data_IF_109512384826
#
_entry.id   IF_109512384826
#
_cell.length_a   1.000
_cell.length_b   1.000
_cell.length_c   1.000
_cell.angle_alpha   90.00
_cell.angle_beta   90.00
_cell.angle_gamma   90.00
#
_symmetry.space_group_name_H-M   'P 1'
#
loop_
_entity.id
_entity.type
_entity.pdbx_description
1 polymer ?
#
# COMPACT_ATOMS: atom_id res chain seq x y z
N UNK A 1 14.76 0.46 2.78
CA UNK A 1 14.10 -0.71 2.75
C UNK A 1 14.92 -1.93 1.53
N UNK A 2 15.35 -2.94 1.72
CA UNK A 2 15.91 -3.93 0.91
C UNK A 2 14.80 -3.95 -0.13
N UNK A 3 15.31 -4.39 -1.41
CA UNK A 3 14.39 -4.48 -2.65
C UNK A 3 13.50 -5.82 -2.57
N UNK A 4 11.67 -6.10 -2.71
CA UNK A 4 11.25 -7.27 -2.51
C UNK A 4 12.11 -8.27 -2.93
N UNK A 5 13.01 -9.35 -1.85
CA UNK A 5 13.90 -10.23 -2.20
C UNK A 5 12.44 -11.73 -2.36
N UNK A 6 12.84 -12.09 -3.70
CA UNK A 6 12.38 -13.20 -3.81
C UNK A 6 10.25 -12.99 -4.36
N UNK A 7 10.18 -12.11 -4.05
CA UNK A 7 8.15 -11.96 -4.21
C UNK A 7 7.44 -11.26 -5.10
N UNK A 8 8.05 -10.10 -5.61
CA UNK A 8 7.73 -9.22 -6.63
C UNK A 8 6.15 -8.62 -6.17
N UNK A 9 5.82 -8.60 -4.88
CA UNK A 9 4.76 -8.13 -4.05
C UNK A 9 4.13 -6.85 -4.42
N UNK A 10 5.48 -5.98 -4.38
CA UNK A 10 5.45 -4.50 -4.39
C UNK A 10 5.24 -4.23 -6.07
N UNK A 11 5.46 -4.97 -6.78
CA UNK A 11 5.21 -4.73 -8.31
C UNK A 11 3.58 -5.07 -8.29
N UNK A 12 2.94 -6.48 -7.58
CA UNK A 12 1.89 -6.91 -7.95
C UNK A 12 0.44 -5.39 -7.15
N UNK A 13 0.83 -5.19 -6.09
CA UNK A 13 0.39 -3.98 -5.29
C UNK A 13 0.73 -3.05 -6.60
N UNK A 14 1.76 -2.44 -6.72
CA UNK A 14 1.48 -1.28 -7.76
C UNK A 14 0.75 -1.50 -9.33
N UNK A 15 0.72 -2.99 -9.53
CA UNK A 15 -0.38 -3.41 -10.84
C UNK A 15 -1.73 -3.40 -10.54
N UNK A 16 -1.84 -3.42 -9.26
CA UNK A 16 -3.02 -3.73 -8.89
C UNK A 16 -4.05 -2.03 -9.26
N UNK A 17 -3.23 -1.22 -8.44
CA UNK A 17 -3.68 -0.01 -7.73
C UNK A 17 -3.52 0.16 -9.94
N UNK A 18 -2.91 -0.15 -10.69
CA UNK A 18 -3.12 0.50 -12.17
C UNK A 18 -4.19 0.00 -12.72
N UNK A 19 -4.26 -1.00 -12.73
CA UNK A 19 -5.78 -1.80 -13.76
C UNK A 19 -6.96 -1.38 -12.67
N UNK A 20 -7.03 -0.68 -11.63
CA UNK A 20 -8.03 -0.15 -10.98
C UNK A 20 -8.57 1.36 -11.45
N UNK A 21 -7.09 1.90 -11.49
CA UNK A 21 -7.01 3.29 -12.23
C UNK A 21 -7.81 3.20 -13.57
N UNK A 22 -7.30 2.28 -14.33
CA UNK A 22 -7.43 2.47 -16.21
C UNK A 22 -9.01 1.47 -16.18
N UNK A 23 -9.50 1.00 -15.30
CA UNK A 23 -10.58 -0.12 -15.19
C UNK A 23 -10.43 -1.19 -15.56
N UNK A 24 -9.34 -1.95 -15.44
CA UNK A 24 -8.91 -3.18 -16.20
C UNK A 24 -9.50 -4.04 -15.42
N UNK A 25 -10.24 -4.97 -15.62
CA UNK A 25 -10.89 -5.77 -14.43
C UNK A 25 -9.96 -7.41 -14.32
N UNK A 26 -9.34 -7.63 -15.67
CA UNK A 26 -8.53 -9.02 -16.14
C UNK A 26 -7.12 -8.48 -14.95
N UNK A 27 -6.62 -7.52 -15.23
CA UNK A 27 -5.05 -6.96 -14.57
C UNK A 27 -5.75 -6.96 -13.42
N UNK A 28 -6.51 -6.56 -12.61
CA UNK A 28 -6.47 -6.62 -11.50
C UNK A 28 -6.56 -7.94 -10.89
N UNK A 29 -7.61 -8.74 -11.40
CA UNK A 29 -7.56 -9.99 -10.83
C UNK A 29 -6.53 -10.58 -11.04
N UNK A 30 -5.72 -10.37 -11.99
CA UNK A 30 -4.42 -11.47 -12.06
C UNK A 30 -3.25 -11.02 -11.35
N UNK A 31 -3.49 -9.30 -10.35
CA UNK A 31 -2.56 -8.96 -9.42
C UNK A 31 -3.03 -9.44 -8.42
N UNK A 32 -4.28 -9.86 -8.01
CA UNK A 32 -5.10 -9.98 -6.50
C UNK A 32 -4.41 -11.93 -6.76
N UNK A 33 -4.50 -12.25 -7.74
CA UNK A 33 -4.05 -14.02 -8.12
C UNK A 33 -2.94 -13.83 -7.49
N UNK A 34 -1.86 -12.95 -8.13
CA UNK A 34 -0.35 -13.47 -7.91
C UNK A 34 -0.18 -12.75 -6.59
N UNK A 35 -0.64 -11.89 -6.05
CA UNK A 35 -0.65 -11.45 -4.49
C UNK A 35 -1.00 -12.46 -3.53
N UNK A 36 -1.92 -13.45 -3.64
CA UNK A 36 -2.93 -14.67 -3.19
C UNK A 36 -1.28 -15.27 -2.94
N UNK A 37 -0.92 -15.62 -4.45
CA UNK A 37 -0.06 -16.91 -4.06
C UNK A 37 1.17 -17.15 -3.45
N UNK A 38 1.37 -15.08 -3.56
CA UNK A 38 2.78 -14.83 -2.80
C UNK A 38 2.64 -14.99 -1.04
N UNK A 39 1.27 -14.55 -0.97
CA UNK A 39 0.66 -14.61 0.72
C UNK A 39 0.95 -16.24 0.98
N UNK A 40 0.15 -16.99 0.47
CA UNK A 40 0.15 -18.45 0.67
C UNK A 40 2.22 -19.02 0.41
N UNK A 41 2.93 -18.65 -0.02
CA UNK A 41 4.53 -19.29 -0.37
C UNK A 41 4.75 -18.63 1.08
N UNK A 42 4.94 -16.90 1.51
CA UNK A 42 5.20 -16.38 2.90
C UNK A 42 4.74 -17.40 4.11
N UNK A 43 3.57 -17.81 4.14
CA UNK A 43 3.10 -18.39 5.17
C UNK A 43 4.08 -20.29 5.12
N UNK A 44 4.33 -20.50 4.35
CA UNK A 44 4.74 -21.65 3.98
C UNK A 44 6.81 -21.28 4.74
N UNK A 45 7.06 -20.03 4.10
CA UNK A 45 8.49 -19.70 4.80
C UNK A 45 8.51 -18.26 4.65
N UNK A 46 8.33 -17.62 5.98
CA UNK A 46 7.90 -16.21 6.63
C UNK A 46 9.62 -15.51 6.38
N UNK A 47 10.67 -16.60 6.46
CA UNK A 47 11.92 -16.04 6.57
C UNK A 47 12.74 -15.94 5.12
N UNK A 48 12.49 -16.09 4.04
CA UNK A 48 12.69 -16.35 2.55
C UNK A 48 12.18 -15.16 2.09
N UNK A 49 11.12 -14.33 2.56
CA UNK A 49 10.25 -13.22 1.97
C UNK A 49 10.38 -11.99 2.36
N UNK A 50 10.19 -11.06 1.96
CA UNK A 50 10.71 -9.78 2.35
C UNK A 50 9.61 -8.73 1.57
N UNK A 51 8.71 -8.61 1.97
CA UNK A 51 7.54 -7.43 1.00
C UNK A 51 6.54 -7.19 2.35
N UNK A 52 6.30 -6.11 1.81
CA UNK A 52 4.81 -5.39 3.20
C UNK A 52 3.85 -6.46 2.95
N UNK A 53 3.70 -7.77 4.23
CA UNK A 53 2.93 -8.41 3.81
C UNK A 53 1.63 -8.49 4.86
N UNK A 54 1.76 -7.37 5.52
CA UNK A 54 0.30 -6.94 5.85
C UNK A 54 -0.02 -5.39 5.10
N UNK A 55 0.14 -4.92 4.30
CA UNK A 55 -0.60 -4.46 3.35
C UNK A 55 -0.84 -5.26 2.56
N UNK A 56 -0.04 -6.49 1.71
CA UNK A 56 -0.99 -7.54 0.83
C UNK A 56 -2.20 -8.17 1.44
N UNK A 57 -1.75 -8.75 2.70
CA UNK A 57 -2.93 -9.32 3.66
C UNK A 57 -4.54 -8.30 4.06
N UNK A 58 -4.22 -6.95 4.35
CA UNK A 58 -5.21 -5.91 3.87
C UNK A 58 -5.96 -6.25 2.73
N UNK A 59 -5.32 -5.76 1.35
CA UNK A 59 -5.71 -5.85 0.16
C UNK A 59 -6.47 -7.24 -0.19
N UNK A 60 -6.05 -8.51 0.48
CA UNK A 60 -6.72 -9.52 0.41
C UNK A 60 -8.05 -10.06 0.79
N UNK A 61 -8.12 -9.15 1.88
CA UNK A 61 -9.23 -8.46 2.71
C UNK A 61 -9.14 -9.91 4.38
N UNK A 62 -7.55 -10.03 3.80
CA UNK A 62 -7.65 -10.97 5.49
C UNK A 62 -7.19 -10.31 6.70
N UNK A 63 -7.13 -9.10 6.46
CA UNK A 63 -7.01 -8.09 7.76
C UNK A 63 -7.31 -6.53 7.53
N UNK A 64 -7.86 -6.14 9.00
CA UNK A 64 -8.16 -4.31 8.52
C UNK A 64 -7.58 -3.57 8.39
N UNK A 65 -7.66 -2.49 8.66
CA UNK A 65 -6.49 -1.15 8.00
C UNK A 65 -5.46 -0.90 9.24
N UNK A 66 -6.12 -1.11 10.09
CA UNK A 66 -5.77 -0.69 11.42
C UNK A 66 -4.54 -1.63 12.00
N UNK A 67 -5.02 -3.31 11.22
CA UNK A 67 -3.72 -4.21 11.40
C UNK A 67 -2.68 -3.94 10.35
N UNK A 68 -2.49 -3.58 9.33
CA UNK A 68 -2.08 -3.13 8.27
C UNK A 68 -1.20 -2.07 8.98
N UNK A 69 -1.58 -1.02 9.40
CA UNK A 69 -0.85 0.04 10.69
C UNK A 69 -0.14 -0.18 11.79
N UNK A 70 -0.52 -1.61 12.23
CA UNK A 70 0.19 -1.89 13.21
C UNK A 70 1.52 -2.35 12.82
N UNK A 71 0.91 -3.09 11.41
CA UNK A 71 2.80 -4.03 10.95
C UNK A 71 3.79 -2.89 10.64
N UNK A 72 3.15 -1.67 9.95
CA UNK A 72 4.26 -1.04 9.25
C UNK A 72 4.47 0.15 10.39
N UNK A 73 4.12 0.31 11.72
CA UNK A 73 4.08 1.39 12.24
C UNK A 73 4.21 0.76 13.92
N UNK A 74 3.71 -0.14 14.34
CA UNK A 74 3.69 -0.71 15.33
C UNK A 74 2.07 0.29 16.42
N UNK A 75 1.74 1.06 15.76
CA UNK A 75 0.84 1.80 15.71
C UNK A 75 -0.76 1.54 15.69
N UNK A 76 -1.81 1.00 16.07
CA UNK A 76 -3.09 1.10 15.23
C UNK A 76 -3.92 2.22 14.79
N UNK A 77 -3.18 3.48 14.99
CA UNK A 77 -4.26 4.51 14.92
C UNK A 77 -3.35 5.74 14.24
N UNK A 78 -3.46 6.49 13.02
CA UNK A 78 -3.18 7.03 12.25
C UNK A 78 -2.66 8.00 12.92
N UNK A 79 -2.93 8.92 13.50
CA UNK A 79 -1.98 10.07 14.24
C UNK A 79 -0.90 9.67 15.53
N UNK A 80 -0.85 8.41 15.27
CA UNK A 80 0.54 8.07 16.16
C UNK A 80 1.15 6.80 15.33
N UNK A 81 0.58 6.58 14.44
CA UNK A 81 1.65 6.19 13.12
C UNK A 81 2.52 6.96 12.47
N UNK A 82 1.45 8.42 12.30
CA UNK A 82 2.41 10.08 11.70
C UNK A 82 3.85 9.74 12.36
N UNK A 83 3.38 9.74 14.12
CA UNK A 83 4.61 10.61 14.84
C UNK A 83 5.26 9.12 14.63
N UNK A 84 5.28 8.28 14.87
CA UNK A 84 6.45 7.22 14.71
C UNK A 84 6.93 7.14 13.67
N UNK A 85 6.18 7.42 12.40
CA UNK A 85 6.82 7.87 11.15
C UNK A 85 7.77 9.03 10.88
N UNK A 86 7.65 10.37 11.64
CA UNK A 86 8.32 11.68 11.70
C UNK A 86 9.95 11.18 12.14
N UNK A 87 9.57 9.94 13.29
CA UNK A 87 11.42 9.85 13.66
C UNK A 87 12.17 8.83 13.08
N UNK A 88 10.98 7.62 12.40
CA UNK A 88 12.49 7.02 11.20
C UNK A 88 11.29 6.76 10.05
N UNK A 89 12.57 6.85 9.23
CA UNK A 89 12.83 6.38 7.83
C UNK A 89 12.14 5.42 7.70
N UNK A 90 12.11 4.22 8.38
CA UNK A 90 11.84 2.99 7.59
C UNK A 90 10.43 2.65 7.89
N UNK A 91 9.47 3.21 9.05
CA UNK A 91 8.51 3.27 9.49
C UNK A 91 7.62 3.65 8.43
N UNK A 92 8.44 5.48 8.11
CA UNK A 92 7.66 6.13 7.05
C UNK A 92 7.76 5.70 5.81
N UNK A 93 8.65 5.11 5.10
CA UNK A 93 8.29 4.10 4.02
C UNK A 93 7.28 2.86 4.12
N UNK A 94 7.20 2.34 4.79
CA UNK A 94 6.10 1.40 5.17
C UNK A 94 4.78 1.77 5.71
N UNK A 95 4.96 3.51 6.31
CA UNK A 95 3.31 3.57 6.02
C UNK A 95 2.79 4.31 4.89
N UNK A 96 3.64 5.12 4.40
CA UNK A 96 3.32 5.13 2.89
C UNK A 96 2.62 4.08 2.00
N UNK A 97 3.45 3.19 2.05
CA UNK A 97 2.51 1.72 1.33
C UNK A 97 1.45 1.79 1.89
N UNK A 98 1.41 1.21 3.44
CA UNK A 98 -0.27 0.85 3.66
C UNK A 98 -1.31 2.00 3.43
N UNK A 99 -0.70 3.30 3.62
CA UNK A 99 -2.21 4.56 3.34
C UNK A 99 -2.18 4.62 1.64
N UNK A 100 -1.21 4.40 0.99
CA UNK A 100 -1.51 3.99 -0.41
C UNK A 100 -2.75 3.06 -0.67
N UNK A 101 -1.67 2.09 -0.42
CA UNK A 101 -2.96 0.85 -0.99
C UNK A 101 -4.26 0.80 0.13
N UNK A 102 -4.23 1.54 0.91
CA UNK A 102 -5.96 1.91 1.81
C UNK A 102 -6.20 2.92 0.79
N UNK A 103 -6.14 3.81 0.15
CA UNK A 103 -6.27 4.64 -0.65
C UNK A 103 -7.44 4.20 -2.01
N UNK A 104 -6.61 3.13 -2.35
CA UNK A 104 -7.27 2.26 -3.10
C UNK A 104 -7.69 1.02 -3.24
N UNK A 105 -8.18 0.90 -1.58
CA UNK A 105 -9.07 0.29 -1.49
C UNK A 105 -10.15 0.43 -1.04
N UNK A 106 -10.82 1.62 -0.89
CA UNK A 106 -11.15 3.01 -0.48
C UNK A 106 -12.00 2.87 -1.63
N UNK A 107 -11.12 3.29 -3.03
CA UNK A 107 -11.64 3.48 -4.41
C UNK A 107 -12.77 2.53 -4.81
N UNK A 108 -12.27 1.07 -4.60
CA UNK A 108 -12.67 0.16 -5.00
C UNK A 108 -14.01 -0.20 -4.57
N UNK A 109 -14.11 0.44 -3.38
CA UNK A 109 -15.35 0.42 -2.20
C UNK A 109 -16.34 1.77 -2.72
N UNK A 110 -15.61 2.30 -3.78
CA UNK A 110 -16.99 3.81 -4.20
C UNK A 110 -16.44 5.02 -3.07
N UNK A 111 -15.53 5.10 -2.00
CA UNK A 111 -15.04 5.84 -0.99
C UNK A 111 -14.02 6.79 -2.69
N UNK A 112 -14.32 7.57 -2.77
CA UNK A 112 -13.33 8.34 -3.12
C UNK A 112 -12.74 9.29 -2.78
N UNK A 113 -14.09 10.36 -2.19
CA UNK A 113 -13.44 11.39 -1.07
C UNK A 113 -12.39 10.23 0.06
N UNK A 114 -12.39 9.52 0.56
CA UNK A 114 -11.60 8.64 1.43
C UNK A 114 -10.54 8.54 0.62
N UNK A 115 -10.08 8.02 -0.54
CA UNK A 115 -8.97 7.75 -1.51
C UNK A 115 -8.27 8.76 -1.59
N UNK A 116 -8.91 9.88 -1.92
CA UNK A 116 -8.10 11.02 -2.41
C UNK A 116 -7.36 11.48 -0.74
N UNK A 117 -8.06 11.60 0.16
CA UNK A 117 -7.26 11.76 1.43
C UNK A 117 -6.63 11.27 1.74
N UNK A 118 -6.48 9.59 1.59
CA UNK A 118 -4.82 8.84 1.73
C UNK A 118 -3.63 9.09 0.49
N UNK A 119 -4.78 9.24 -0.86
CA UNK A 119 -3.23 10.12 -1.69
C UNK A 119 -2.33 10.95 -0.93
N UNK A 120 -3.63 12.03 -1.11
CA UNK A 120 -2.74 13.58 0.18
C UNK A 120 -1.93 13.39 1.06
N UNK A 121 -2.50 12.30 1.72
CA UNK A 121 -1.41 11.86 3.14
C UNK A 121 0.11 11.14 2.56
N UNK A 122 -0.14 10.37 1.15
CA UNK A 122 1.12 9.79 0.97
C UNK A 122 2.28 10.95 0.22
N UNK A 123 1.26 12.16 -0.28
CA UNK A 123 2.06 13.24 -0.84
C UNK A 123 2.71 13.94 -0.03
N UNK A 124 1.61 14.13 1.37
CA UNK A 124 2.25 14.96 1.95
C UNK A 124 3.45 14.81 2.68
N UNK A 125 3.48 13.22 2.86
CA UNK A 125 5.24 12.87 3.58
C UNK A 125 6.19 12.87 2.95
N UNK A 126 5.95 13.17 1.57
CA UNK A 126 6.86 13.50 0.65
C UNK A 126 7.83 12.78 0.39
N UNK A 127 8.71 13.03 -1.16
CA UNK A 127 9.22 11.86 -2.03
C UNK A 127 10.29 10.66 -0.97
N UNK A 128 10.37 11.01 0.12
CA UNK A 128 11.41 10.06 1.23
C UNK A 128 10.30 9.05 0.88
N UNK A 129 9.04 8.56 0.44
CA UNK A 129 8.46 7.70 0.90
C UNK A 129 9.10 6.68 -0.55
N UNK A 130 8.33 5.42 -0.90
CA UNK A 130 8.81 4.58 -2.08
C UNK A 130 8.19 5.49 -3.19
N UNK A 131 9.59 5.85 -3.84
CA UNK A 131 9.58 6.62 -4.80
C UNK A 131 8.07 6.17 -6.34
N UNK A 132 7.40 5.21 -6.40
CA UNK A 132 6.99 4.94 -7.64
C UNK A 132 5.13 5.51 -6.56
N UNK A 133 4.86 5.10 -5.33
CA UNK A 133 3.79 5.11 -5.04
C UNK A 133 3.48 7.05 -4.16
N UNK A 134 4.76 7.95 -3.91
CA UNK A 134 4.75 8.56 -4.04
C UNK A 134 4.52 10.23 -5.68
N UNK A 135 5.05 9.53 -6.57
CA UNK A 135 4.73 10.12 -7.68
C UNK A 135 3.25 9.94 -8.34
N UNK A 136 2.68 8.06 -8.25
CA UNK A 136 1.03 8.22 -8.41
C UNK A 136 0.60 9.26 -7.32
N UNK A 137 0.49 8.72 -6.32
CA UNK A 137 -0.43 9.42 -5.05
C UNK A 137 -0.18 11.16 -5.81
N UNK A 138 1.30 11.86 -6.29
CA UNK A 138 0.62 12.96 -6.91
C UNK A 138 0.34 13.27 -7.39
N UNK A 139 0.09 12.63 -8.60
CA UNK A 139 -0.50 12.60 -9.77
C UNK A 139 -2.10 12.67 -9.62
N UNK A 140 -2.25 11.80 -8.84
CA UNK A 140 -3.93 11.85 -8.40
C UNK A 140 -4.47 13.00 -7.56
N UNK A 141 -3.61 13.38 -6.67
CA UNK A 141 -3.87 15.04 -5.96
C UNK A 141 -3.73 16.23 -7.33
N UNK A 142 -2.63 16.23 -7.77
CA UNK A 142 -2.43 17.23 -8.69
C UNK A 142 -3.54 17.52 -9.96
N UNK A 143 -4.26 15.87 -10.34
CA UNK A 143 -5.19 16.18 -11.36
C UNK A 143 -6.64 16.27 -10.89
N UNK A 144 -6.94 16.43 -9.44
CA UNK A 144 -7.83 16.56 -9.12
C UNK A 144 -8.18 18.28 -9.15
N UNK A 145 -7.33 19.00 -9.00
CA UNK A 145 -6.77 20.31 -8.86
C UNK A 145 -7.53 21.32 -9.77
N UNK A 146 -7.63 20.29 -11.02
CA UNK A 146 -7.91 21.06 -12.68
C UNK A 146 -9.47 20.78 -13.09
#
# INVERSE_FOLDING_TARGET
MAPDLAGGATFGLVLHYMALTTGDDATRDYAFEYLRKLNVKYNKRPTLFRYPVQTVKQMLGEIAFEDALEGATKERNLAAAFRAADSNRSIKLALGVALFHDGALRRVSGDETGCMERMQQVFDMGYQTEPVRWYLARHEVLRTER
#
